data_IF_754610001605
#
_entry.id   IF_754610001605
#
_cell.length_a   1.000
_cell.length_b   1.000
_cell.length_c   1.000
_cell.angle_alpha   90.00
_cell.angle_beta   90.00
_cell.angle_gamma   90.00
#
_symmetry.space_group_name_H-M   'P 1'
#
loop_
_entity.id
_entity.type
_entity.pdbx_description
1 polymer ?
#
# COMPACT_ATOMS: atom_id res chain seq x y z
N UNK A 1 64.36 3.19 -53.56
CA UNK A 1 63.32 2.41 -53.18
C UNK A 1 62.01 3.33 -53.63
N UNK A 2 61.44 2.96 -54.38
CA UNK A 2 60.60 3.88 -54.77
C UNK A 2 59.11 4.02 -54.66
N UNK A 3 58.95 5.25 -54.25
CA UNK A 3 57.09 6.02 -53.51
C UNK A 3 56.29 5.50 -54.12
N UNK A 4 55.93 4.74 -55.40
CA UNK A 4 55.16 4.88 -56.36
C UNK A 4 54.09 4.13 -55.83
N UNK A 5 54.10 3.00 -55.04
CA UNK A 5 53.41 2.40 -54.47
C UNK A 5 51.60 3.00 -53.79
N UNK A 6 52.34 4.02 -53.19
CA UNK A 6 51.02 4.40 -52.21
C UNK A 6 50.60 5.67 -53.37
N UNK A 7 50.81 5.87 -54.68
CA UNK A 7 49.92 7.09 -55.86
C UNK A 7 48.90 6.18 -56.22
N UNK A 8 48.53 5.00 -56.29
CA UNK A 8 48.11 4.34 -57.24
C UNK A 8 45.77 4.79 -56.45
N UNK A 9 45.20 4.50 -57.73
CA UNK A 9 43.72 4.86 -56.62
C UNK A 9 43.28 3.86 -56.21
N UNK A 10 43.68 2.76 -56.12
CA UNK A 10 43.17 1.14 -55.10
C UNK A 10 43.89 1.62 -53.65
N UNK A 11 45.19 2.07 -53.54
CA UNK A 11 45.61 2.28 -52.17
C UNK A 11 44.85 3.34 -51.85
N UNK A 12 44.77 4.51 -52.44
CA UNK A 12 43.90 6.15 -51.58
C UNK A 12 42.71 5.44 -51.57
N UNK A 13 41.69 4.54 -52.04
CA UNK A 13 40.65 4.50 -52.00
C UNK A 13 40.51 3.29 -50.56
N UNK A 14 41.67 2.42 -50.56
CA UNK A 14 41.99 1.90 -49.26
C UNK A 14 42.58 2.30 -48.04
N UNK A 15 42.96 3.62 -47.89
CA UNK A 15 43.71 4.41 -47.24
C UNK A 15 42.21 4.87 -46.50
N UNK A 16 41.11 5.85 -47.27
CA UNK A 16 39.84 6.51 -47.44
C UNK A 16 39.33 5.39 -46.37
N UNK A 17 38.76 4.23 -46.64
CA UNK A 17 38.24 2.99 -45.87
C UNK A 17 38.15 2.87 -44.81
N UNK A 18 39.69 2.51 -44.33
CA UNK A 18 40.45 2.27 -43.26
C UNK A 18 40.79 3.46 -42.13
N UNK A 19 40.24 4.88 -42.89
CA UNK A 19 40.15 5.83 -41.91
C UNK A 19 39.04 5.57 -41.87
N UNK A 20 37.68 5.80 -42.55
CA UNK A 20 36.48 6.01 -42.30
C UNK A 20 36.05 4.11 -41.15
N UNK A 21 36.78 3.57 -41.78
CA UNK A 21 36.23 2.53 -40.37
C UNK A 21 36.77 2.69 -38.91
N UNK A 22 38.15 3.68 -38.95
CA UNK A 22 38.49 3.95 -37.70
C UNK A 22 37.77 4.85 -36.97
N UNK A 23 37.05 6.22 -38.31
CA UNK A 23 36.39 6.76 -37.60
C UNK A 23 34.71 6.69 -36.79
N UNK A 24 34.04 5.55 -37.87
CA UNK A 24 33.23 4.92 -37.40
C UNK A 24 32.87 4.03 -35.70
N UNK A 25 34.44 3.05 -35.54
CA UNK A 25 34.96 3.01 -34.43
C UNK A 25 35.41 3.85 -33.39
N UNK A 26 35.70 5.12 -33.70
CA UNK A 26 35.79 5.86 -32.29
C UNK A 26 34.58 6.45 -31.82
N UNK A 27 33.59 6.53 -33.21
CA UNK A 27 32.36 7.22 -32.84
C UNK A 27 31.60 6.29 -31.79
N UNK A 28 31.71 5.01 -32.24
CA UNK A 28 30.83 3.61 -31.20
C UNK A 28 31.56 3.77 -30.30
N UNK A 29 32.82 3.46 -30.05
CA UNK A 29 33.31 3.28 -28.93
C UNK A 29 32.85 4.66 -27.57
N UNK A 30 32.82 5.85 -28.56
CA UNK A 30 32.35 7.10 -27.71
C UNK A 30 30.99 7.01 -27.30
N UNK A 31 30.39 6.66 -28.26
CA UNK A 31 28.63 6.72 -27.90
C UNK A 31 28.66 5.89 -26.77
N UNK A 32 29.55 4.79 -26.76
CA UNK A 32 29.31 3.29 -25.75
C UNK A 32 29.56 3.90 -24.59
N UNK A 33 31.02 4.39 -24.60
CA UNK A 33 31.58 4.87 -23.16
C UNK A 33 30.55 6.01 -22.78
N UNK A 34 29.98 7.33 -23.57
CA UNK A 34 28.96 8.25 -23.01
C UNK A 34 27.60 7.45 -22.46
N UNK A 35 26.96 6.90 -23.27
CA UNK A 35 25.78 5.59 -22.45
C UNK A 35 26.70 5.11 -21.25
N UNK A 36 27.43 4.69 -21.14
CA UNK A 36 27.87 3.47 -20.27
C UNK A 36 28.23 4.77 -18.68
N UNK A 37 28.81 6.02 -18.87
CA UNK A 37 28.72 6.98 -17.89
C UNK A 37 27.43 7.44 -17.77
N UNK A 38 26.44 7.81 -18.66
CA UNK A 38 25.41 8.07 -18.42
C UNK A 38 24.27 7.13 -18.16
N UNK A 39 24.32 6.11 -18.05
CA UNK A 39 23.68 4.88 -17.45
C UNK A 39 22.36 5.32 -17.22
N UNK A 40 21.51 5.73 -17.80
CA UNK A 40 19.96 6.41 -17.51
C UNK A 40 18.72 4.91 -17.81
N UNK A 41 18.27 4.14 -17.01
CA UNK A 41 17.32 3.06 -17.24
C UNK A 41 16.21 3.62 -17.10
N UNK A 42 15.30 3.29 -17.89
CA UNK A 42 14.21 3.59 -18.01
C UNK A 42 13.18 2.24 -17.86
N UNK A 43 12.29 1.82 -16.52
CA UNK A 43 11.17 1.31 -16.37
C UNK A 43 10.57 1.43 -17.23
N UNK A 44 9.87 0.95 -18.53
CA UNK A 44 9.06 0.59 -19.15
C UNK A 44 7.87 -0.57 -18.94
N UNK A 45 8.11 -1.22 -17.58
CA UNK A 45 6.74 -2.04 -17.35
C UNK A 45 5.32 -1.69 -16.79
N UNK A 46 4.55 -2.10 -16.87
CA UNK A 46 3.25 -1.31 -16.52
C UNK A 46 3.39 -1.14 -15.69
N UNK A 47 4.03 -1.94 -14.09
CA UNK A 47 3.49 -1.47 -13.21
C UNK A 47 4.97 -1.40 -12.74
N UNK A 48 5.98 -0.59 -13.01
CA UNK A 48 7.53 0.01 -12.57
C UNK A 48 8.20 -1.35 -11.62
N UNK A 49 8.42 -2.54 -12.24
CA UNK A 49 8.64 -3.49 -12.14
C UNK A 49 9.75 -3.44 -11.51
N UNK A 50 10.95 -3.10 -12.33
CA UNK A 50 11.84 -3.20 -12.04
C UNK A 50 12.57 -1.46 -11.38
N UNK A 51 11.96 -0.48 -10.85
CA UNK A 51 12.33 0.66 -10.66
C UNK A 51 11.56 0.87 -9.41
N UNK A 52 12.28 1.46 -7.96
CA UNK A 52 11.66 1.38 -6.76
C UNK A 52 10.34 2.62 -6.64
N UNK A 53 9.10 2.36 -6.21
CA UNK A 53 8.15 3.09 -6.12
C UNK A 53 8.30 4.33 -6.02
N UNK A 54 7.43 5.33 -6.21
CA UNK A 54 7.31 6.68 -5.68
C UNK A 54 7.74 6.86 -4.18
N UNK A 55 7.14 6.49 -3.28
CA UNK A 55 6.75 6.23 -2.04
C UNK A 55 8.50 6.18 -1.23
N UNK A 56 9.27 4.93 -1.82
CA UNK A 56 10.63 4.68 -1.49
C UNK A 56 11.42 5.83 -1.32
N UNK A 57 11.73 6.15 -3.02
CA UNK A 57 12.23 7.49 -3.87
C UNK A 57 12.22 8.58 -2.78
N UNK A 58 10.71 8.83 -2.17
CA UNK A 58 10.25 10.16 -1.00
C UNK A 58 11.11 10.01 -0.38
N UNK A 59 11.42 8.52 0.46
CA UNK A 59 12.04 8.22 1.82
C UNK A 59 13.85 8.82 1.53
N UNK A 60 13.56 7.79 0.61
CA UNK A 60 15.12 7.95 0.35
C UNK A 60 15.83 9.18 0.22
N UNK A 61 14.83 10.24 -0.89
CA UNK A 61 15.06 11.39 -1.36
C UNK A 61 15.21 12.53 0.76
N UNK A 62 14.72 12.19 1.40
CA UNK A 62 14.83 13.07 2.60
C UNK A 62 15.69 12.45 4.03
N UNK A 63 16.85 11.57 3.44
CA UNK A 63 17.70 11.02 4.41
C UNK A 63 18.47 12.25 4.64
N UNK A 64 18.91 12.20 5.82
CA UNK A 64 19.73 13.33 6.80
C UNK A 64 20.99 12.56 6.50
N UNK A 65 21.26 11.82 7.01
CA UNK A 65 22.81 10.69 7.37
C UNK A 65 22.83 9.61 6.47
N UNK A 66 23.95 9.22 6.45
CA UNK A 66 24.39 7.68 6.28
C UNK A 66 23.05 6.97 6.33
N UNK A 67 23.00 6.10 5.52
CA UNK A 67 22.34 4.67 6.48
C UNK A 67 22.70 3.47 5.24
N UNK A 68 23.21 2.28 6.20
CA UNK A 68 23.72 1.31 6.22
C UNK A 68 22.62 0.38 5.72
N UNK A 69 22.75 -0.22 5.02
CA UNK A 69 22.04 -1.93 4.59
C UNK A 69 22.82 -3.16 4.39
N UNK A 70 22.89 -4.06 5.58
CA UNK A 70 23.75 -5.26 5.38
C UNK A 70 22.82 -6.81 5.23
N UNK A 71 23.74 -7.05 4.14
CA UNK A 71 23.13 -8.38 3.30
C UNK A 71 23.84 -9.70 4.07
N UNK A 72 23.10 -10.59 4.64
CA UNK A 72 23.67 -11.85 5.11
C UNK A 72 23.55 -13.06 4.57
N UNK A 73 24.16 -13.19 4.00
CA UNK A 73 23.26 -14.20 3.21
C UNK A 73 24.84 -14.94 2.28
N UNK A 74 24.94 -16.84 1.90
CA UNK A 74 25.89 -16.98 1.48
C UNK A 74 26.33 -16.62 -0.09
N UNK A 75 27.92 -16.47 -0.14
CA UNK A 75 28.39 -15.62 -1.42
C UNK A 75 27.79 -15.95 -2.76
N UNK A 76 27.05 -17.09 -3.07
CA UNK A 76 26.05 -17.58 -3.99
C UNK A 76 25.07 -17.00 -4.32
N UNK A 77 24.42 -16.46 -3.15
CA UNK A 77 22.89 -15.79 -3.19
C UNK A 77 23.46 -14.08 -3.43
N UNK A 78 24.40 -13.60 -3.19
CA UNK A 78 24.45 -12.21 -3.66
C UNK A 78 23.79 -11.11 -4.88
N UNK A 79 24.02 -12.17 -6.02
CA UNK A 79 23.78 -11.82 -7.07
C UNK A 79 21.93 -11.54 -7.05
N UNK A 80 21.30 -11.87 -6.77
CA UNK A 80 20.36 -12.35 -6.23
C UNK A 80 19.76 -11.27 -6.15
N UNK A 81 20.51 -10.71 -4.63
CA UNK A 81 20.07 -9.51 -3.80
C UNK A 81 20.07 -8.12 -4.58
N UNK A 82 21.23 -8.20 -5.04
CA UNK A 82 21.89 -6.89 -5.83
C UNK A 82 21.17 -6.34 -6.96
N UNK A 83 20.24 -7.00 -7.66
CA UNK A 83 18.91 -6.61 -8.51
C UNK A 83 18.13 -5.65 -7.59
N UNK A 84 17.89 -6.19 -6.11
CA UNK A 84 17.25 -4.95 -5.42
C UNK A 84 17.67 -4.34 -4.51
N UNK A 85 18.73 -4.17 -3.84
CA UNK A 85 19.40 -3.45 -3.04
C UNK A 85 20.41 -2.79 -3.68
N UNK A 86 20.88 -2.45 -4.60
CA UNK A 86 21.97 -1.80 -5.26
C UNK A 86 20.59 -0.51 -6.25
N UNK A 87 19.47 -0.58 -6.69
CA UNK A 87 18.70 0.11 -6.92
C UNK A 87 18.54 1.45 -5.59
N UNK A 88 18.70 0.99 -4.23
CA UNK A 88 18.63 2.00 -3.04
C UNK A 88 19.89 2.84 -3.00
N UNK A 89 21.15 1.92 -3.64
CA UNK A 89 22.38 2.70 -3.44
C UNK A 89 22.45 3.23 -4.67
N UNK A 90 21.83 3.09 -5.57
CA UNK A 90 21.57 3.82 -7.00
C UNK A 90 20.88 5.35 -6.90
N UNK A 91 19.69 5.05 -5.86
CA UNK A 91 18.60 6.18 -5.90
C UNK A 91 19.30 7.39 -4.78
N UNK A 92 20.40 7.34 -3.51
CA UNK A 92 21.28 7.90 -3.06
C UNK A 92 22.30 7.32 -2.80
N UNK A 93 23.23 8.50 -2.70
CA UNK A 93 25.08 8.33 -2.07
C UNK A 93 24.35 8.42 -0.72
N UNK A 94 23.46 8.52 0.48
CA UNK A 94 24.01 8.53 1.77
C UNK A 94 23.55 6.69 2.04
N UNK A 95 22.87 6.10 0.89
CA UNK A 95 22.91 4.81 1.23
C UNK A 95 24.26 3.86 1.07
N UNK A 96 24.44 3.14 1.83
CA UNK A 96 25.70 2.13 1.61
C UNK A 96 25.05 0.83 2.35
N UNK A 97 25.18 -0.07 0.82
CA UNK A 97 24.97 -1.43 0.61
C UNK A 97 26.11 -2.18 1.03
N UNK A 98 25.80 -3.24 1.99
CA UNK A 98 27.06 -4.27 1.83
C UNK A 98 26.51 -5.76 1.98
N UNK A 99 27.60 -6.29 1.61
CA UNK A 99 27.32 -8.03 1.57
C UNK A 99 28.13 -8.60 2.01
N UNK A 100 27.50 -9.74 3.07
CA UNK A 100 28.72 -10.42 4.46
C UNK A 100 28.44 -11.71 4.08
N UNK A 101 29.18 -12.59 3.80
CA UNK A 101 29.16 -14.11 4.11
C UNK A 101 29.07 -14.40 5.39
N UNK A 102 28.02 -15.00 6.40
CA UNK A 102 28.55 -15.34 7.54
C UNK A 102 29.28 -16.85 8.12
N UNK A 103 29.46 -18.05 6.89
CA UNK A 103 30.33 -18.41 6.72
C UNK A 103 32.05 -17.86 6.60
N UNK A 104 32.21 -16.85 6.29
CA UNK A 104 33.57 -16.09 5.97
C UNK A 104 33.52 -15.22 6.96
N UNK A 105 32.91 -14.47 7.81
CA UNK A 105 32.98 -13.65 8.72
C UNK A 105 31.88 -13.65 9.83
N UNK A 106 32.16 -14.83 10.47
CA UNK A 106 31.24 -15.36 11.95
C UNK A 106 31.07 -14.11 12.98
N UNK A 107 32.39 -12.96 13.32
CA UNK A 107 32.13 -11.79 14.12
C UNK A 107 31.49 -11.23 13.90
N UNK A 108 31.12 -10.79 12.41
CA UNK A 108 30.71 -9.43 12.21
C UNK A 108 28.61 -10.31 12.08
N UNK A 109 28.39 -11.17 11.86
CA UNK A 109 27.44 -12.05 11.75
C UNK A 109 26.38 -12.33 13.03
N UNK A 110 27.86 -12.30 14.29
CA UNK A 110 27.42 -12.51 15.59
C UNK A 110 26.95 -11.09 16.38
N UNK A 111 27.40 -10.41 16.48
CA UNK A 111 27.85 -8.80 16.28
C UNK A 111 26.27 -8.22 15.60
N UNK A 112 25.89 -8.67 15.00
CA UNK A 112 24.77 -8.10 14.37
C UNK A 112 23.46 -9.09 14.50
N UNK A 113 23.41 -10.04 15.51
CA UNK A 113 22.27 -11.06 15.82
C UNK A 113 21.76 -11.80 14.78
N UNK A 114 22.74 -12.29 13.39
CA UNK A 114 22.07 -13.07 12.11
C UNK A 114 21.54 -14.25 12.93
N UNK A 115 20.50 -14.72 12.66
CA UNK A 115 20.15 -16.02 13.18
C UNK A 115 19.82 -16.68 11.90
N UNK A 116 19.05 -16.20 10.16
CA UNK A 116 19.21 -17.14 9.40
C UNK A 116 20.26 -16.47 8.16
N UNK A 117 20.30 -17.13 7.37
CA UNK A 117 21.19 -16.62 5.85
C UNK A 117 19.69 -16.40 5.35
N UNK A 118 20.14 -14.68 3.82
CA UNK A 118 19.19 -14.18 3.88
C UNK A 118 18.64 -12.74 5.13
N UNK A 119 18.95 -12.56 6.32
CA UNK A 119 18.77 -11.31 6.93
C UNK A 119 19.50 -10.06 6.32
N UNK A 120 18.70 -9.06 5.93
CA UNK A 120 19.04 -7.65 5.69
C UNK A 120 18.42 -6.71 7.28
N UNK A 121 20.01 -6.45 7.29
CA UNK A 121 19.61 -4.92 8.40
C UNK A 121 20.16 -3.67 7.17
N UNK A 122 18.67 -2.47 8.47
CA UNK A 122 19.15 -1.35 8.44
C UNK A 122 19.70 -0.69 9.36
N UNK A 123 21.03 0.04 9.42
CA UNK A 123 21.71 0.74 10.29
C UNK A 123 21.33 2.56 9.81
N UNK A 124 20.85 3.08 11.17
CA UNK A 124 20.93 4.47 10.79
C UNK A 124 21.08 5.20 12.44
N UNK A 125 22.18 5.60 12.51
CA UNK A 125 23.10 6.38 13.69
C UNK A 125 23.05 5.20 14.73
N UNK A 126 22.45 4.95 15.75
CA UNK A 126 22.33 4.26 16.77
C UNK A 126 21.04 2.75 16.92
N UNK A 127 20.49 3.38 15.61
CA UNK A 127 19.15 2.34 15.44
C UNK A 127 19.86 1.03 14.22
N UNK A 128 19.19 0.03 14.63
CA UNK A 128 19.42 -1.28 13.37
C UNK A 128 18.31 -2.06 14.18
N UNK A 129 17.76 -2.12 12.33
CA UNK A 129 16.25 -2.43 11.91
C UNK A 129 16.40 -3.65 10.82
N UNK A 130 15.75 -5.02 11.58
CA UNK A 130 15.40 -5.79 10.45
C UNK A 130 14.61 -5.66 9.81
N UNK A 131 14.72 -5.76 8.11
CA UNK A 131 13.67 -6.12 6.90
C UNK A 131 13.63 -7.47 7.13
N UNK A 132 12.12 -8.31 7.04
CA UNK A 132 12.01 -9.77 7.57
C UNK A 132 12.22 -10.07 5.95
N UNK A 133 12.34 -9.97 4.54
CA UNK A 133 12.41 -9.97 3.40
C UNK A 133 13.00 -9.36 2.40
N UNK A 134 14.00 -9.97 1.53
CA UNK A 134 14.23 -8.99 0.18
C UNK A 134 13.45 -8.65 -0.65
N UNK A 135 12.64 -7.53 0.04
CA UNK A 135 11.19 -7.07 -0.85
C UNK A 135 10.99 -5.51 -0.67
N UNK A 136 10.90 -4.69 -1.72
CA UNK A 136 10.96 -3.24 -1.33
C UNK A 136 10.00 -2.36 -0.34
N UNK A 137 8.86 -3.43 0.00
CA UNK A 137 8.25 -3.33 1.75
C UNK A 137 9.24 -3.32 2.60
N UNK A 138 9.64 -4.03 2.91
CA UNK A 138 10.51 -4.57 3.87
C UNK A 138 11.59 -3.89 4.20
N UNK A 139 12.20 -3.79 2.96
CA UNK A 139 13.40 -2.92 3.37
C UNK A 139 13.20 -1.68 3.73
N UNK A 140 12.19 -0.73 2.63
CA UNK A 140 11.75 0.63 2.59
C UNK A 140 10.94 0.93 4.60
N UNK A 141 10.35 -0.26 4.71
CA UNK A 141 9.74 -0.20 5.98
C UNK A 141 11.01 -0.06 7.49
N UNK A 142 12.36 -0.92 7.37
CA UNK A 142 13.18 -0.94 7.69
C UNK A 142 13.82 0.54 7.89
N UNK A 143 14.19 0.95 7.03
CA UNK A 143 14.84 2.06 6.53
C UNK A 143 13.78 3.42 7.45
N UNK A 144 12.51 3.14 7.03
CA UNK A 144 11.31 4.29 7.92
C UNK A 144 11.67 3.97 9.51
N UNK A 145 11.44 2.67 9.73
CA UNK A 145 11.83 2.10 11.31
C UNK A 145 13.06 2.78 12.14
N UNK A 146 14.14 3.04 11.10
CA UNK A 146 15.51 3.72 11.72
C UNK A 146 15.33 5.05 11.75
N UNK A 147 14.37 5.40 10.43
CA UNK A 147 14.88 7.22 10.56
C UNK A 147 13.57 7.81 11.96
N UNK A 148 12.31 7.02 11.88
CA UNK A 148 11.62 7.44 12.73
C UNK A 148 11.93 7.41 14.57
N UNK A 149 11.86 8.71 15.16
CA UNK A 149 12.35 9.04 16.29
C UNK A 149 10.76 8.47 17.27
N UNK A 150 11.08 7.69 18.26
CA UNK A 150 10.20 7.46 19.37
C UNK A 150 9.42 5.79 19.23
N UNK A 151 8.72 5.50 20.30
CA UNK A 151 7.83 4.41 19.98
C UNK A 151 6.66 4.42 20.06
N UNK A 152 5.90 4.58 19.02
CA UNK A 152 4.31 4.45 18.83
C UNK A 152 3.63 3.41 19.44
N UNK A 153 3.23 3.62 20.12
CA UNK A 153 2.08 2.32 20.38
C UNK A 153 0.57 2.95 20.36
N UNK A 154 0.08 1.60 19.63
CA UNK A 154 -1.41 1.47 19.84
C UNK A 154 -2.28 0.87 20.82
N UNK A 155 -3.08 1.54 21.49
CA UNK A 155 -3.66 0.63 22.35
C UNK A 155 -5.24 0.29 22.30
N UNK A 156 -5.01 -0.71 22.03
CA UNK A 156 -6.82 -1.14 21.74
C UNK A 156 -7.65 -1.01 22.84
N UNK A 157 -8.59 -0.78 23.18
CA UNK A 157 -9.83 -0.50 23.78
C UNK A 157 -10.39 -1.97 23.75
N UNK A 158 -10.58 -2.51 25.31
CA UNK A 158 -11.27 -3.41 25.72
C UNK A 158 -11.72 -3.51 26.85
N UNK A 159 -12.98 -4.22 27.34
CA UNK A 159 -13.96 -4.55 27.90
C UNK A 159 -15.32 -4.11 27.72
N UNK A 160 -15.58 -3.75 26.61
CA UNK A 160 -17.13 -3.31 26.02
C UNK A 160 -17.73 -4.31 24.51
N UNK A 161 -16.83 -5.33 24.39
CA UNK A 161 -16.59 -6.27 23.33
C UNK A 161 -16.55 -5.98 22.18
N UNK A 162 -15.30 -4.96 22.49
CA UNK A 162 -13.89 -4.97 20.86
C UNK A 162 -13.52 -6.03 20.40
N UNK A 163 -13.38 -5.65 19.35
CA UNK A 163 -12.40 -6.91 18.71
C UNK A 163 -10.75 -6.96 19.46
N UNK A 164 -10.35 -7.87 19.64
CA UNK A 164 -9.51 -8.57 20.27
C UNK A 164 -8.39 -8.35 18.89
N UNK A 165 -6.77 -8.11 19.87
CA UNK A 165 -5.25 -8.19 18.94
C UNK A 165 -5.05 -9.55 18.88
N UNK A 166 -5.70 -10.21 19.76
CA UNK A 166 -4.59 -11.73 20.29
C UNK A 166 -5.81 -12.65 19.34
N UNK A 167 -6.93 -12.18 19.00
CA UNK A 167 -7.76 -13.27 18.79
C UNK A 167 -7.61 -13.45 17.15
N UNK A 168 -6.92 -14.50 16.65
CA UNK A 168 -7.28 -15.24 15.31
C UNK A 168 -7.99 -15.82 14.56
N UNK A 169 -9.24 -15.87 15.14
CA UNK A 169 -10.74 -15.93 14.58
C UNK A 169 -10.84 -15.29 13.35
N UNK A 170 -11.55 -15.42 12.73
CA UNK A 170 -12.12 -14.40 11.65
C UNK A 170 -12.30 -13.13 11.73
N UNK A 171 -12.98 -12.86 13.11
CA UNK A 171 -13.85 -11.63 13.35
C UNK A 171 -12.39 -10.62 14.59
N UNK A 172 -11.49 -10.94 14.69
CA UNK A 172 -10.47 -11.41 15.59
C UNK A 172 -9.52 -9.79 14.59
N UNK A 173 -8.61 -9.44 15.08
CA UNK A 173 -7.68 -8.03 14.52
C UNK A 173 -6.18 -8.59 14.66
N UNK A 174 -5.49 -10.09 15.17
CA UNK A 174 -4.34 -10.42 15.16
C UNK A 174 -3.13 -9.87 13.50
N UNK A 175 -4.07 -10.10 12.86
CA UNK A 175 -3.32 -9.66 11.22
C UNK A 175 -3.51 -8.44 11.43
N UNK A 176 -4.03 -7.51 11.37
CA UNK A 176 -4.02 -6.15 11.70
C UNK A 176 -2.58 -5.84 12.55
N UNK A 177 -2.65 -6.45 13.83
CA UNK A 177 -1.59 -6.52 15.27
C UNK A 177 -0.16 -6.20 14.07
N UNK A 178 -0.22 -7.42 13.64
CA UNK A 178 1.03 -8.15 12.61
C UNK A 178 1.39 -6.89 11.56
N UNK A 179 0.34 -6.46 11.13
CA UNK A 179 0.68 -5.19 10.60
C UNK A 179 1.38 -4.07 10.81
N UNK A 180 0.93 -3.73 12.09
CA UNK A 180 1.60 -2.66 12.98
C UNK A 180 2.69 -2.71 13.42
N UNK A 181 3.09 -4.03 13.87
CA UNK A 181 4.38 -4.30 14.43
C UNK A 181 5.70 -4.19 12.80
N UNK A 182 4.82 -4.34 12.26
CA UNK A 182 5.84 -4.41 10.65
C UNK A 182 6.55 -3.23 10.25
N UNK A 183 5.43 -2.27 10.71
CA UNK A 183 5.71 -1.06 10.80
C UNK A 183 6.38 0.02 12.25
N UNK A 184 6.93 -0.61 12.86
CA UNK A 184 6.96 -0.35 14.17
C UNK A 184 6.46 0.66 14.90
N UNK A 185 4.69 -0.31 15.03
CA UNK A 185 3.97 0.67 15.93
C UNK A 185 3.99 -0.86 16.72
N UNK A 186 4.07 -0.10 18.18
CA UNK A 186 3.93 -1.69 19.18
C UNK A 186 2.54 -1.86 19.66
N UNK A 187 1.82 -3.00 19.60
CA UNK A 187 0.60 -2.55 20.35
C UNK A 187 0.47 -3.83 21.55
N UNK A 188 -0.75 -2.73 21.96
CA UNK A 188 -1.12 -3.68 23.78
C UNK A 188 -2.82 -3.58 23.95
N UNK A 189 -3.47 -4.15 24.68
CA UNK A 189 -4.55 -4.67 25.06
C UNK A 189 -4.49 -3.21 26.39
N UNK A 190 -5.79 -2.57 26.07
CA UNK A 190 -6.25 -1.30 26.92
C UNK A 190 -7.17 -1.70 27.93
N UNK A 191 -7.47 -2.09 29.03
CA UNK A 191 -8.83 -2.76 29.89
C UNK A 191 -9.21 -1.81 30.68
N UNK A 192 -10.11 -0.97 29.80
CA UNK A 192 -10.94 0.38 30.44
C UNK A 192 -11.98 0.12 31.30
N UNK A 193 -12.77 -0.73 31.91
CA UNK A 193 -13.24 -1.32 32.88
C UNK A 193 -12.19 -1.74 34.21
N UNK A 194 -11.21 -2.07 33.67
CA UNK A 194 -10.45 -2.03 34.78
C UNK A 194 -9.82 -0.47 35.91
N UNK A 195 -9.50 -0.10 34.75
CA UNK A 195 -8.63 1.37 34.57
C UNK A 195 -9.02 2.80 33.59
N UNK A 196 -10.02 2.92 34.21
CA UNK A 196 -10.72 4.17 33.13
C UNK A 196 -9.35 5.03 32.92
N UNK A 197 -8.82 4.98 32.32
CA UNK A 197 -7.62 5.88 31.82
C UNK A 197 -6.91 5.20 30.91
N UNK A 198 -6.48 6.06 29.50
CA UNK A 198 -5.15 6.10 28.57
C UNK A 198 -4.23 6.59 28.92
N UNK A 199 -3.35 5.52 29.12
CA UNK A 199 -1.90 5.29 30.02
C UNK A 199 -1.06 6.66 28.88
N UNK A 200 0.09 7.39 29.28
CA UNK A 200 0.90 8.05 28.83
C UNK A 200 1.87 7.42 27.76
N UNK A 201 1.94 6.34 27.79
CA UNK A 201 2.89 5.07 26.65
C UNK A 201 1.71 5.12 25.88
N UNK A 202 0.40 5.02 25.68
CA UNK A 202 -0.36 5.05 24.34
C UNK A 202 -0.71 6.34 23.81
N UNK A 203 0.02 5.87 22.36
CA UNK A 203 0.15 7.46 21.14
C UNK A 203 -1.07 7.40 20.30
N UNK A 204 -2.07 6.21 20.51
CA UNK A 204 -3.15 5.91 19.47
C UNK A 204 -3.78 4.90 20.21
N UNK A 205 -5.30 5.61 21.07
CA UNK A 205 -6.48 4.45 21.22
C UNK A 205 -6.77 3.74 20.30
N UNK A 206 -7.25 2.82 19.87
CA UNK A 206 -8.11 2.35 18.65
C UNK A 206 -9.49 1.21 19.63
N UNK A 207 -10.85 1.71 19.18
CA UNK A 207 -11.88 1.14 19.34
C UNK A 207 -12.13 0.37 18.17
N UNK A 208 -12.17 -0.90 18.94
CA UNK A 208 -12.42 -1.40 17.53
C UNK A 208 -13.92 -2.30 17.77
N UNK A 209 -14.85 -1.39 17.35
CA UNK A 209 -16.49 -1.63 17.46
C UNK A 209 -16.83 -2.22 18.67
N UNK A 210 -17.06 -1.93 19.44
CA UNK A 210 -17.65 -1.96 20.76
C UNK A 210 -19.32 -2.78 20.27
N UNK A 211 -20.01 -3.59 21.30
CA UNK A 211 -20.51 -4.36 21.34
C UNK A 211 -21.70 -3.82 22.57
N UNK A 212 -21.23 -3.18 23.38
CA UNK A 212 -21.95 -2.70 24.63
C UNK A 212 -21.32 -1.00 24.40
N UNK A 213 -22.39 0.00 24.72
CA UNK A 213 -21.85 1.11 25.46
C UNK A 213 -21.25 1.32 26.19
N UNK A 214 -20.48 2.59 26.46
CA UNK A 214 -19.07 2.45 27.64
C UNK A 214 -19.73 3.33 28.93
N UNK A 215 -19.19 2.89 29.65
CA UNK A 215 -19.66 3.40 31.00
C UNK A 215 -19.02 4.50 30.95
N UNK A 216 -20.15 6.13 32.17
CA UNK A 216 -19.49 7.11 31.71
C UNK A 216 -17.95 7.74 32.12
N UNK A 217 -17.03 6.76 32.84
CA UNK A 217 -15.63 6.86 33.26
C UNK A 217 -14.73 6.70 31.95
N UNK A 218 -15.52 5.34 31.91
CA UNK A 218 -14.53 4.94 29.88
C UNK A 218 -14.76 6.23 29.12
N UNK A 219 -15.74 6.26 28.96
CA UNK A 219 -16.11 7.74 27.65
C UNK A 219 -15.48 8.58 28.13
N UNK A 220 -15.06 9.30 29.39
CA UNK A 220 -14.81 10.59 29.98
C UNK A 220 -13.49 10.70 29.65
N UNK A 221 -12.67 9.14 29.81
CA UNK A 221 -11.18 9.44 29.94
C UNK A 221 -10.83 9.39 28.06
N UNK A 222 -11.32 8.41 27.14
CA UNK A 222 -11.40 8.17 26.07
C UNK A 222 -11.24 9.98 25.92
N UNK A 223 -12.65 10.77 25.95
CA UNK A 223 -12.51 12.35 25.35
C UNK A 223 -11.83 12.94 26.02
N UNK A 224 -10.98 12.75 27.23
CA UNK A 224 -10.01 13.47 28.24
C UNK A 224 -8.53 13.50 27.34
N UNK A 225 -8.68 11.98 26.92
CA UNK A 225 -7.37 11.91 26.15
C UNK A 225 -7.36 12.67 24.91
N UNK A 226 -8.53 12.58 23.89
CA UNK A 226 -8.33 13.11 22.71
C UNK A 226 -7.94 14.77 22.36
N UNK A 227 -8.89 14.93 23.45
CA UNK A 227 -9.09 16.77 23.90
C UNK A 227 -7.88 17.61 24.13
N UNK A 228 -6.77 16.48 24.95
CA UNK A 228 -5.64 16.92 25.35
C UNK A 228 -4.62 16.99 24.28
N UNK A 229 -4.86 16.19 23.11
CA UNK A 229 -4.07 16.08 21.83
C UNK A 229 -3.64 14.46 21.81
N UNK A 230 -4.18 13.66 22.14
CA UNK A 230 -4.46 12.18 22.01
C UNK A 230 -4.72 11.63 20.25
N UNK A 231 -4.72 10.70 19.93
CA UNK A 231 -5.00 10.10 18.84
C UNK A 231 -6.24 9.20 18.83
N UNK A 232 -7.07 9.38 18.04
CA UNK A 232 -7.91 7.74 18.21
C UNK A 232 -8.17 7.37 16.61
N UNK A 233 -8.51 6.14 16.63
CA UNK A 233 -9.00 5.00 15.53
C UNK A 233 -10.53 4.65 16.06
N UNK A 234 -11.39 4.90 15.20
CA UNK A 234 -12.63 4.53 16.07
C UNK A 234 -13.61 4.38 15.21
N UNK A 235 -13.35 2.77 15.42
CA UNK A 235 -14.45 1.50 14.51
C UNK A 235 -15.57 1.51 14.86
N UNK A 236 -16.85 1.19 13.90
CA UNK A 236 -18.27 1.61 14.36
C UNK A 236 -18.56 -0.21 13.89
N UNK A 237 -19.81 -0.51 14.51
CA UNK A 237 -20.72 -1.77 13.88
C UNK A 237 -22.03 -1.60 13.56
N UNK A 238 -22.90 -2.35 13.01
CA UNK A 238 -24.52 -1.61 12.74
C UNK A 238 -24.77 -2.67 14.16
N UNK A 239 -25.96 -1.83 14.58
CA UNK A 239 -26.75 -2.21 15.68
C UNK A 239 -27.82 -2.99 15.33
N UNK A 240 -27.45 -4.80 14.98
CA UNK A 240 -28.48 -5.37 14.34
C UNK A 240 -28.71 -6.32 16.21
N UNK A 241 -29.92 -6.20 15.69
CA UNK A 241 -30.53 -7.00 16.88
C UNK A 241 -30.20 -8.81 17.22
N UNK A 242 -30.17 -9.29 17.88
CA UNK A 242 -29.95 -10.66 18.39
C UNK A 242 -31.25 -11.47 18.17
N UNK A 243 -31.03 -12.75 17.94
CA UNK A 243 -32.18 -13.75 17.70
C UNK A 243 -33.26 -13.23 19.03
N UNK A 244 -32.81 -12.69 20.34
CA UNK A 244 -33.88 -12.11 21.46
C UNK A 244 -34.29 -10.73 21.27
N UNK A 245 -34.21 -9.89 19.85
CA UNK A 245 -34.53 -8.97 19.67
C UNK A 245 -33.56 -8.08 20.57
N UNK A 246 -32.49 -7.89 20.99
CA UNK A 246 -31.60 -7.27 21.94
C UNK A 246 -30.81 -6.45 20.79
N UNK A 247 -30.99 -5.40 21.01
CA UNK A 247 -30.03 -4.89 20.33
C UNK A 247 -28.64 -3.90 20.61
N UNK A 248 -27.57 -4.03 20.38
CA UNK A 248 -26.49 -3.86 21.23
C UNK A 248 -26.12 -2.15 20.24
N UNK A 249 -26.36 -1.43 21.31
CA UNK A 249 -25.63 0.40 20.31
C UNK A 249 -24.72 0.68 21.63
N UNK A 250 -23.71 1.58 20.97
CA UNK A 250 -23.13 2.61 21.86
C UNK A 250 -23.40 4.21 21.52
N UNK A 251 -24.72 4.53 22.21
CA UNK A 251 -25.34 5.77 22.31
C UNK A 251 -24.01 7.01 22.70
N UNK A 252 -23.14 6.52 23.78
CA UNK A 252 -22.51 7.16 24.66
C UNK A 252 -21.14 7.35 23.57
N UNK A 253 -20.74 6.66 22.82
CA UNK A 253 -19.75 6.73 22.29
C UNK A 253 -20.34 7.36 20.86
N UNK A 254 -21.57 7.26 20.40
CA UNK A 254 -21.83 8.10 19.02
C UNK A 254 -21.96 9.30 19.23
N UNK A 255 -22.83 9.80 20.42
CA UNK A 255 -23.38 11.03 21.00
C UNK A 255 -21.82 11.80 21.29
N UNK A 256 -20.55 11.07 21.79
CA UNK A 256 -19.36 11.78 21.78
C UNK A 256 -18.66 12.39 20.27
N UNK A 257 -18.48 10.87 19.70
CA UNK A 257 -18.40 11.38 18.06
C UNK A 257 -19.15 12.20 17.04
N UNK A 258 -20.41 12.64 17.43
CA UNK A 258 -21.31 13.20 17.07
C UNK A 258 -20.74 14.94 17.56
N UNK A 259 -20.63 14.90 18.90
CA UNK A 259 -20.18 16.27 19.67
C UNK A 259 -18.57 16.84 18.95
N UNK A 260 -17.73 15.87 18.44
CA UNK A 260 -16.52 16.32 17.68
C UNK A 260 -17.01 16.57 16.01
N UNK A 261 -18.17 16.25 15.58
CA UNK A 261 -18.22 16.43 14.49
C UNK A 261 -18.53 15.34 13.57
N UNK A 262 -19.03 14.21 13.88
CA UNK A 262 -19.08 13.05 13.02
C UNK A 262 -20.42 12.40 13.57
N UNK A 263 -21.47 12.32 12.96
CA UNK A 263 -22.22 11.72 13.26
C UNK A 263 -22.56 10.21 12.99
N UNK A 264 -22.55 9.47 13.57
CA UNK A 264 -23.07 8.08 12.69
C UNK A 264 -24.10 7.30 13.00
N UNK A 265 -24.82 7.22 11.65
CA UNK A 265 -25.94 6.87 11.47
C UNK A 265 -26.45 5.30 11.72
N UNK A 266 -27.75 5.38 12.57
CA UNK A 266 -28.06 3.58 12.52
C UNK A 266 -28.53 3.20 11.64
N UNK A 267 -28.00 2.54 10.68
CA UNK A 267 -28.39 2.05 9.32
C UNK A 267 -27.21 1.01 9.18
N UNK A 268 -27.76 0.12 7.88
CA UNK A 268 -26.85 -0.40 7.20
C UNK A 268 -26.53 -0.24 5.48
N UNK A 269 -25.81 -0.19 5.39
CA UNK A 269 -25.07 -0.06 3.70
C UNK A 269 -24.63 -1.11 3.06
N UNK A 270 -25.35 -0.91 1.89
CA UNK A 270 -25.27 -2.33 0.84
C UNK A 270 -24.66 -1.90 -0.48
N UNK A 271 -23.94 -2.58 -0.88
CA UNK A 271 -23.86 -2.42 -1.88
C UNK A 271 -23.73 -3.70 -3.11
N UNK A 272 -24.86 -3.55 -4.05
CA UNK A 272 -25.49 -4.43 -5.40
C UNK A 272 -24.48 -4.04 -6.30
N UNK A 273 -23.78 -3.75 -6.60
CA UNK A 273 -22.58 -3.31 -7.98
C UNK A 273 -21.84 -4.96 -8.11
N UNK A 274 -20.94 -4.68 -9.03
CA UNK A 274 -20.27 -5.98 -9.16
C UNK A 274 -19.68 -7.36 -8.61
N UNK A 275 -18.82 -6.39 -7.59
CA UNK A 275 -18.05 -6.97 -6.01
C UNK A 275 -18.99 -7.55 -5.51
N UNK A 276 -20.77 -7.03 -5.16
CA UNK A 276 -21.46 -8.14 -4.10
C UNK A 276 -21.21 -9.53 -4.56
N UNK A 277 -20.88 -10.23 -5.28
CA UNK A 277 -20.60 -11.47 -5.78
C UNK A 277 -20.22 -12.33 -5.22
N UNK A 278 -18.53 -11.57 -5.00
CA UNK A 278 -17.84 -11.85 -4.33
C UNK A 278 -17.44 -11.65 -2.67
N UNK A 279 -17.56 -10.40 -2.52
CA UNK A 279 -18.03 -10.09 -0.84
C UNK A 279 -19.34 -10.22 -0.35
N UNK A 280 -20.37 -9.69 -0.38
CA UNK A 280 -21.44 -10.01 -0.71
C UNK A 280 -22.00 -8.39 -0.21
N UNK A 281 -23.41 -8.77 -0.52
CA UNK A 281 -23.99 -7.24 -0.98
C UNK A 281 -24.02 -6.18 0.61
N UNK A 282 -23.94 -6.96 1.58
CA UNK A 282 -23.53 -6.16 3.07
C UNK A 282 -22.26 -5.57 3.28
N UNK A 283 -21.25 -5.43 2.42
CA UNK A 283 -19.65 -5.30 2.36
C UNK A 283 -19.57 -4.49 0.82
N UNK A 284 -19.67 -3.67 1.12
CA UNK A 284 -19.84 -1.97 0.21
C UNK A 284 -18.21 -2.03 -0.16
N UNK A 285 -17.87 -2.07 -1.50
CA UNK A 285 -16.77 -1.94 -2.03
C UNK A 285 -15.92 -0.39 -2.66
N UNK A 286 -15.30 0.34 -1.78
CA UNK A 286 -14.80 1.75 -2.48
C UNK A 286 -13.51 1.40 -3.36
N UNK A 287 -14.06 2.21 -3.98
CA UNK A 287 -12.41 2.72 -5.20
C UNK A 287 -12.64 4.34 -5.36
N UNK A 288 -13.24 4.81 -4.75
CA UNK A 288 -13.29 6.48 -4.80
C UNK A 288 -12.96 6.96 -3.67
N UNK A 289 -11.89 7.98 -3.43
CA UNK A 289 -11.65 8.08 -2.32
C UNK A 289 -11.39 10.08 -2.73
N UNK A 290 -12.07 10.77 -1.59
CA UNK A 290 -11.60 12.34 -1.58
C UNK A 290 -9.70 12.62 -1.42
N UNK A 291 -9.87 14.09 -1.72
CA UNK A 291 -8.26 14.42 -1.41
C UNK A 291 -8.23 14.95 0.04
N UNK A 292 -7.86 13.88 0.52
CA UNK A 292 -6.75 13.81 2.04
C UNK A 292 -5.89 12.94 2.40
N UNK A 293 -4.17 13.17 2.81
CA UNK A 293 -3.35 12.72 3.20
C UNK A 293 -3.45 11.04 3.47
N UNK A 294 -4.70 10.75 4.26
CA UNK A 294 -4.89 9.20 4.44
C UNK A 294 -5.15 8.69 3.06
N UNK A 295 -5.81 9.14 2.24
CA UNK A 295 -6.15 8.34 1.03
C UNK A 295 -5.85 8.70 -0.17
N UNK A 296 -4.59 10.07 -0.44
CA UNK A 296 -4.03 10.44 -1.47
C UNK A 296 -3.58 9.56 -2.44
N UNK A 297 -2.64 8.46 -1.91
CA UNK A 297 -1.92 7.80 -2.73
C UNK A 297 -2.88 5.93 -3.39
N UNK A 298 -4.04 6.05 -2.69
CA UNK A 298 -4.79 4.68 -2.89
C UNK A 298 -5.66 4.50 -4.32
N UNK A 299 -5.32 5.55 -4.64
CA UNK A 299 -5.40 5.61 -6.27
C UNK A 299 -6.45 4.79 -6.78
N UNK A 300 -6.84 4.30 -7.62
CA UNK A 300 -7.70 2.68 -7.79
C UNK A 300 -8.18 1.87 -6.86
N UNK A 301 -7.26 1.40 -5.84
CA UNK A 301 -7.07 -0.01 -5.14
C UNK A 301 -8.25 0.03 -4.67
N UNK A 302 -9.02 -0.87 -4.24
CA UNK A 302 -10.32 -1.24 -3.81
C UNK A 302 -10.47 -1.73 -2.48
N UNK A 303 -11.07 -1.25 -1.80
CA UNK A 303 -11.22 -1.47 -0.38
C UNK A 303 -12.40 -2.01 0.05
N UNK A 304 -12.79 -2.80 1.16
CA UNK A 304 -14.18 -3.44 1.22
C UNK A 304 -14.81 -3.50 2.70
N UNK A 305 -15.57 -2.84 3.20
CA UNK A 305 -15.98 -2.56 4.21
C UNK A 305 -17.09 -2.98 4.59
N UNK A 306 -17.25 -4.39 4.95
CA UNK A 306 -18.29 -5.33 5.69
C UNK A 306 -19.19 -4.76 6.33
N UNK A 307 -20.35 -4.47 7.08
CA UNK A 307 -21.10 -4.20 7.82
C UNK A 307 -20.75 -2.97 8.40
N UNK A 308 -21.35 -2.12 7.29
CA UNK A 308 -21.67 -0.41 7.45
C UNK A 308 -22.10 0.94 7.85
N UNK A 309 -21.62 0.99 8.44
CA UNK A 309 -22.66 2.09 8.65
C UNK A 309 -22.35 3.55 7.84
N UNK A 310 -23.44 4.56 7.72
CA UNK A 310 -23.00 5.87 7.60
C UNK A 310 -22.67 6.49 7.97
N UNK A 311 -21.88 7.79 7.64
CA UNK A 311 -21.59 8.78 8.90
C UNK A 311 -21.94 10.18 7.76
N UNK A 312 -22.62 11.02 8.48
CA UNK A 312 -22.71 12.77 8.42
C UNK A 312 -21.71 13.50 8.86
N UNK A 313 -20.91 13.84 8.05
CA UNK A 313 -19.89 14.78 8.33
C UNK A 313 -19.76 16.14 8.32
N UNK A 314 -19.64 16.83 9.67
CA UNK A 314 -19.64 18.21 9.94
C UNK A 314 -18.33 19.17 9.75
N UNK A 315 -18.36 20.53 9.88
CA UNK A 315 -17.59 21.29 9.68
C UNK A 315 -16.23 21.03 10.65
N UNK A 316 -15.44 20.91 10.44
CA UNK A 316 -13.45 19.94 11.76
C UNK A 316 -12.98 18.62 10.95
N UNK A 317 -14.03 17.94 10.49
CA UNK A 317 -13.35 16.79 9.75
C UNK A 317 -13.64 16.87 8.37
N UNK A 318 -13.27 16.17 7.57
CA UNK A 318 -12.98 15.96 6.09
C UNK A 318 -13.48 13.96 5.86
N UNK A 319 -14.42 14.36 4.83
CA UNK A 319 -14.81 12.82 4.08
C UNK A 319 -13.39 12.06 4.16
N UNK A 320 -13.06 10.87 3.86
CA UNK A 320 -12.48 9.99 3.41
C UNK A 320 -12.49 9.21 2.25
N UNK A 321 -13.55 8.75 2.10
CA UNK A 321 -14.20 7.37 0.88
C UNK A 321 -15.69 7.89 1.01
N UNK A 322 -16.08 7.11 0.05
CA UNK A 322 -17.70 7.20 -0.36
C UNK A 322 -18.12 5.89 -1.13
N UNK A 323 -19.44 5.01 -0.68
CA UNK A 323 -19.59 4.18 -1.45
C UNK A 323 -20.30 4.22 -3.24
N UNK A 324 -19.79 3.80 -3.63
CA UNK A 324 -20.38 4.05 -5.60
C UNK A 324 -21.94 4.23 -4.95
N UNK A 325 -22.39 4.46 -6.62
CA UNK A 325 -23.85 4.76 -7.03
C UNK A 325 -25.00 3.53 -6.79
N UNK A 326 -24.11 2.26 -7.01
CA UNK A 326 -24.86 1.21 -6.62
C UNK A 326 -25.27 0.73 -5.03
N UNK A 327 -24.73 1.41 -4.37
CA UNK A 327 -25.00 1.49 -2.79
C UNK A 327 -26.59 1.84 -2.36
N UNK A 328 -27.17 1.05 -1.35
CA UNK A 328 -28.48 1.37 -0.85
C UNK A 328 -27.95 1.85 0.83
N UNK A 329 -28.91 1.90 1.47
CA UNK A 329 -28.82 2.06 3.13
C UNK A 329 -30.09 1.77 3.21
N UNK A 330 -30.19 0.52 4.41
CA UNK A 330 -31.31 0.51 4.79
C UNK A 330 -31.30 1.15 6.48
N UNK A 331 -32.55 0.80 7.32
CA UNK A 331 -32.74 1.64 8.60
C UNK A 331 -33.37 0.00 9.27
N UNK A 332 -33.60 -0.60 8.40
CA UNK A 332 -34.84 -2.04 8.80
C UNK A 332 -33.33 -2.73 8.82
N UNK A 333 -32.78 -2.80 10.52
CA UNK A 333 -31.94 -3.70 10.52
C UNK A 333 -32.74 -4.97 11.77
N UNK A 334 -33.74 -4.85 11.47
CA UNK A 334 -34.27 -6.30 12.15
C UNK A 334 -34.13 -7.53 11.50
N UNK A 335 -33.23 -9.19 11.68
CA UNK A 335 -33.09 -9.82 10.48
C UNK A 335 -34.56 -10.80 10.49
N UNK A 336 -34.86 -11.39 9.49
CA UNK A 336 -33.94 -11.09 8.14
C UNK A 336 -33.75 -9.90 7.20
N UNK A 337 -32.40 -9.56 7.22
CA UNK A 337 -32.27 -8.24 6.96
C UNK A 337 -32.29 -8.10 5.08
N UNK A 338 -33.38 -7.76 4.53
CA UNK A 338 -33.84 -7.25 3.07
C UNK A 338 -33.25 -6.23 2.70
N UNK A 339 -32.72 -6.18 1.37
CA UNK A 339 -32.62 -4.88 0.77
C UNK A 339 -34.40 -4.63 -0.42
N UNK A 340 -34.50 -3.35 0.09
CA UNK A 340 -35.91 -2.74 -0.97
C UNK A 340 -35.80 -1.36 -1.08
N UNK A 341 -35.27 -1.44 -2.71
CA UNK A 341 -34.68 -0.58 -3.09
C UNK A 341 -35.90 0.47 -3.88
N UNK A 342 -37.22 -0.11 -3.30
CA UNK A 342 -38.26 1.24 -3.43
C UNK A 342 -38.31 2.07 -1.96
N UNK A 343 -37.90 1.50 -1.01
CA UNK A 343 -37.53 2.06 0.07
C UNK A 343 -36.54 2.32 0.72
N UNK A 344 -35.42 1.96 0.69
CA UNK A 344 -34.10 2.03 1.26
C UNK A 344 -33.47 2.72 -0.17
N UNK A 345 -32.65 3.75 0.35
CA UNK A 345 -32.26 5.52 0.31
C UNK A 345 -31.23 5.19 -0.54
N UNK A 346 -31.00 5.35 -1.73
CA UNK A 346 -29.30 5.26 -2.51
C UNK A 346 -28.42 6.27 -2.12
N UNK A 347 -27.21 5.43 -2.77
CA UNK A 347 -26.15 6.21 -2.38
C UNK A 347 -25.65 7.75 -3.44
N UNK A 348 -24.00 7.74 -2.90
CA UNK A 348 -23.01 7.02 -2.60
C UNK A 348 -23.48 7.71 -0.84
N UNK A 349 -22.91 6.97 0.06
CA UNK A 349 -22.55 7.28 1.08
C UNK A 349 -21.39 7.46 1.91
N UNK A 350 -21.42 8.40 2.54
CA UNK A 350 -19.94 8.65 3.54
C UNK A 350 -19.86 7.24 4.52
N UNK A 351 -18.51 6.31 4.36
CA UNK A 351 -18.40 5.59 5.35
C UNK A 351 -16.86 5.58 6.35
N UNK A 352 -15.86 7.13 6.01
CA UNK A 352 -14.92 7.33 6.61
C UNK A 352 -14.92 8.78 6.85
N UNK A 353 -14.15 9.82 7.76
CA UNK A 353 -14.07 10.61 8.29
C UNK A 353 -12.52 11.49 9.30
N UNK A 354 -11.95 11.99 9.01
CA UNK A 354 -10.57 12.31 9.59
C UNK A 354 -10.90 13.81 9.90
N UNK A 355 -10.33 13.76 11.35
CA UNK A 355 -10.85 15.52 11.42
C UNK A 355 -9.76 15.69 12.86
N UNK A 356 -9.42 16.90 12.94
CA UNK A 356 -8.99 17.28 14.57
C UNK A 356 -10.08 18.06 15.43
N UNK A 357 -9.60 17.57 16.91
CA UNK A 357 -10.33 17.66 18.20
C UNK A 357 -9.57 18.50 18.36
N UNK A 358 -10.67 19.66 19.26
CA UNK A 358 -9.78 21.57 20.05
C UNK A 358 -8.48 21.32 19.46
N UNK A 359 -8.34 21.36 18.27
CA UNK A 359 -7.24 21.87 17.43
C UNK A 359 -6.05 20.94 17.72
N UNK A 360 -5.69 20.20 18.25
CA UNK A 360 -4.95 19.51 18.94
C UNK A 360 -4.87 18.05 18.77
N UNK A 361 -5.92 16.87 18.87
CA UNK A 361 -6.09 15.67 19.06
C UNK A 361 -6.35 15.41 17.54
N UNK A 362 -6.33 14.39 17.05
CA UNK A 362 -6.86 13.82 15.61
C UNK A 362 -7.12 12.50 16.12
N UNK A 363 -8.20 12.27 15.02
CA UNK A 363 -9.25 11.57 14.67
C UNK A 363 -9.55 10.84 13.76
N UNK A 364 -9.65 9.49 13.57
CA UNK A 364 -10.60 8.99 12.45
C UNK A 364 -11.64 8.00 13.23
N UNK A 365 -12.57 8.20 11.99
CA UNK A 365 -14.01 7.70 12.36
C UNK A 365 -14.37 6.62 10.94
N UNK A 366 -14.49 5.46 11.36
CA UNK A 366 -15.02 4.36 9.69
C UNK A 366 -16.24 3.96 10.61
N UNK A 367 -17.41 3.71 9.77
CA UNK A 367 -18.78 3.31 10.20
C UNK A 367 -18.43 1.32 9.48
N UNK A 368 -17.51 1.32 10.05
CA UNK A 368 -17.70 -0.60 9.97
C UNK A 368 -16.11 -0.82 10.79
N UNK A 369 -15.64 -2.08 11.87
CA UNK A 369 -15.18 -2.53 12.30
C UNK A 369 -14.77 -3.57 11.92
N UNK A 370 -15.58 -4.51 10.69
CA UNK A 370 -15.13 -5.78 10.44
C UNK A 370 -14.40 -5.35 9.09
N UNK A 371 -14.09 -4.41 8.50
CA UNK A 371 -12.86 -4.08 7.36
C UNK A 371 -11.80 -4.50 8.15
N UNK A 372 -11.20 -4.08 8.64
CA UNK A 372 -9.90 -4.64 9.60
C UNK A 372 -9.33 -5.88 10.31
N UNK A 373 -10.85 -6.41 10.17
CA UNK A 373 -10.84 -8.24 10.91
C UNK A 373 -9.91 -9.15 10.41
N UNK A 374 -9.54 -9.93 10.72
CA UNK A 374 -8.43 -10.91 9.92
C UNK A 374 -9.04 -11.47 8.56
N UNK A 375 -10.42 -11.78 8.81
CA UNK A 375 -11.03 -12.02 7.53
C UNK A 375 -11.44 -11.05 6.40
N UNK A 376 -11.22 -10.16 6.44
CA UNK A 376 -11.24 -8.65 5.73
C UNK A 376 -9.91 -8.70 5.33
N UNK A 377 -8.71 -8.87 6.28
CA UNK A 377 -7.48 -8.85 5.66
C UNK A 377 -6.82 -10.01 4.68
N UNK A 378 -7.90 -10.64 4.63
CA UNK A 378 -7.54 -12.26 3.87
C UNK A 378 -7.84 -11.98 2.23
N UNK A 379 -8.45 -10.84 2.24
CA UNK A 379 -8.51 -10.86 0.58
C UNK A 379 -7.83 -9.99 0.22
N UNK A 380 -7.36 -10.01 -1.19
CA UNK A 380 -6.28 -9.24 -2.12
C UNK A 380 -6.81 -7.63 -2.64
N UNK A 381 -7.09 -6.67 -1.02
CA UNK A 381 -7.88 -5.53 -1.18
C UNK A 381 -6.62 -4.65 -0.38
N UNK A 382 -7.41 -3.42 -0.68
CA UNK A 382 -5.70 -2.35 0.36
C UNK A 382 -6.50 -1.75 1.36
N UNK A 383 -7.36 -2.80 1.96
CA UNK A 383 -8.00 -2.71 3.37
C UNK A 383 -6.86 -2.03 4.63
N UNK A 384 -5.59 -3.22 4.76
CA UNK A 384 -4.54 -3.21 5.10
C UNK A 384 -3.66 -1.67 4.59
N UNK A 385 -3.36 -1.56 3.58
CA UNK A 385 -2.62 -0.47 3.29
C UNK A 385 -3.48 0.92 3.64
N UNK A 386 -4.64 1.14 3.48
CA UNK A 386 -5.48 1.83 4.37
C UNK A 386 -5.67 2.14 5.63
N UNK A 387 -6.11 1.03 5.98
CA UNK A 387 -5.39 1.26 7.95
C UNK A 387 -4.09 1.44 8.15
N UNK A 388 -3.27 1.39 7.83
CA UNK A 388 -1.92 1.68 7.72
C UNK A 388 -1.45 3.26 7.75
N UNK A 389 -1.92 3.60 6.53
CA UNK A 389 -1.73 5.17 6.02
C UNK A 389 -3.23 6.09 7.64
N UNK A 390 -4.50 4.94 8.08
CA UNK A 390 -4.67 5.98 8.87
C UNK A 390 -4.13 5.88 9.77
N UNK A 391 -3.14 5.46 10.71
CA UNK A 391 -2.78 4.88 11.93
C UNK A 391 -1.18 6.32 11.79
N UNK A 392 -0.81 6.17 10.39
CA UNK A 392 0.50 6.94 10.06
C UNK A 392 -0.21 8.43 9.95
N UNK A 393 -0.96 8.52 9.74
CA UNK A 393 -1.89 9.98 9.43
C UNK A 393 -1.84 10.23 10.96
N UNK A 394 -2.47 9.68 11.82
CA UNK A 394 -2.55 9.73 13.16
C UNK A 394 -1.99 10.36 13.81
N UNK A 395 -0.49 9.41 13.94
CA UNK A 395 1.10 9.51 14.62
C UNK A 395 1.97 10.94 14.03
N UNK A 396 0.92 12.02 12.98
CA UNK A 396 1.51 12.90 12.29
C UNK A 396 2.47 12.56 11.58
N UNK A 397 2.99 11.66 11.37
CA UNK A 397 3.40 10.92 10.36
C UNK A 397 3.17 10.66 8.73
N UNK A 398 3.11 11.71 8.32
CA UNK A 398 2.44 11.94 6.93
C UNK A 398 3.54 11.75 5.84
N UNK A 399 4.79 11.35 5.81
CA UNK A 399 5.90 10.92 5.19
C UNK A 399 6.02 9.50 5.42
N UNK A 400 4.96 8.84 6.31
CA UNK A 400 5.14 7.41 6.33
C UNK A 400 4.20 6.52 5.61
N UNK A 401 4.02 6.78 4.08
CA UNK A 401 2.98 6.52 3.28
C UNK A 401 2.92 4.86 2.93
N UNK A 402 2.33 3.91 3.54
CA UNK A 402 2.45 2.54 2.92
C UNK A 402 2.49 2.45 1.82
N UNK A 403 4.11 1.37 2.01
CA UNK A 403 4.17 1.07 -0.01
C UNK A 403 3.42 0.03 -0.35
N UNK A 404 2.62 0.30 -1.87
CA UNK A 404 1.82 -0.87 -2.07
C UNK A 404 2.98 -2.24 -2.91
N UNK A 405 2.16 -3.24 -1.76
CA UNK A 405 2.88 -4.56 -2.27
C UNK A 405 2.90 -4.74 -3.86
N UNK A 406 3.63 -4.75 -4.83
CA UNK A 406 3.70 -4.44 -6.27
C UNK A 406 3.05 -6.08 -6.03
N UNK A 407 2.02 -6.66 -6.52
CA UNK A 407 1.34 -7.68 -7.09
C UNK A 407 1.88 -8.54 -8.48
N UNK A 408 2.16 -9.71 -8.70
CA UNK A 408 2.47 -10.24 -10.19
C UNK A 408 0.77 -9.87 -10.82
N UNK A 409 1.31 -9.06 -11.94
CA UNK A 409 0.51 -8.73 -12.85
C UNK A 409 0.34 -10.23 -14.04
N UNK A 410 -1.10 -10.49 -13.87
CA UNK A 410 -1.21 -12.00 -13.86
C UNK A 410 -1.72 -11.31 -16.24
N UNK A 411 -0.50 -12.05 -16.85
CA UNK A 411 -0.83 -11.37 -17.83
C UNK A 411 -1.36 -12.00 -19.03
N UNK A 412 -2.20 -12.91 -18.49
CA UNK A 412 -2.90 -13.27 -19.40
C UNK A 412 -3.30 -12.91 -20.21
N UNK A 413 -3.58 -12.36 -21.46
CA UNK A 413 -4.18 -11.57 -23.01
C UNK A 413 -5.48 -12.24 -22.99
N UNK A 414 -6.50 -11.78 -21.79
CA UNK A 414 -7.55 -12.02 -22.17
C UNK A 414 -8.31 -11.44 -23.58
N UNK A 415 -8.05 -11.82 -24.75
CA UNK A 415 -8.73 -11.72 -25.96
C UNK A 415 -10.33 -11.80 -25.64
N UNK A 416 -10.89 -10.66 -26.25
CA UNK A 416 -12.26 -11.04 -26.64
C UNK A 416 -12.48 -11.81 -27.66
N UNK A 417 -13.75 -12.81 -28.15
CA UNK A 417 -14.26 -13.35 -29.47
C UNK A 417 -13.49 -12.48 -30.47
N UNK A 418 -14.41 -11.02 -30.28
CA UNK A 418 -14.00 -10.19 -31.14
C UNK A 418 -12.50 -9.80 -31.71
N UNK A 419 -12.27 -9.63 -31.09
CA UNK A 419 -10.73 -9.26 -31.31
C UNK A 419 -10.01 -10.92 -31.60
N UNK A 420 -10.12 -12.07 -31.28
CA UNK A 420 -9.49 -13.55 -31.64
C UNK A 420 -10.03 -13.49 -33.10
N UNK A 421 -11.01 -12.93 -33.75
CA UNK A 421 -11.68 -12.80 -34.89
C UNK A 421 -11.12 -12.19 -35.61
N UNK A 422 -10.93 -10.94 -35.39
CA UNK A 422 -9.85 -10.07 -35.91
C UNK A 422 -8.54 -10.18 -36.48
N UNK A 423 -8.12 -10.71 -34.93
CA UNK A 423 -6.29 -11.05 -35.32
C UNK A 423 -6.19 -12.15 -36.60
N UNK A 424 -7.32 -13.50 -36.54
CA UNK A 424 -7.49 -14.62 -37.54
C UNK A 424 -7.46 -13.84 -38.48
N UNK A 425 -8.78 -13.60 -38.90
CA UNK A 425 -8.48 -12.61 -40.40
C UNK A 425 -7.88 -11.88 -40.75
N UNK A 426 -7.01 -11.04 -39.92
CA UNK A 426 -5.72 -10.16 -40.44
C UNK A 426 -4.95 -11.24 -40.62
N UNK A 427 -4.37 -12.49 -39.66
CA UNK A 427 -3.36 -12.91 -39.88
C UNK A 427 -3.43 -14.00 -41.24
N UNK A 428 -4.89 -14.58 -41.79
CA UNK A 428 -4.97 -16.00 -42.63
C UNK A 428 -5.52 -15.24 -43.72
N UNK A 429 -6.40 -14.09 -43.67
CA UNK A 429 -6.52 -13.31 -45.15
C UNK A 429 -6.19 -12.53 -45.54
N UNK A 430 -6.35 -11.21 -44.49
CA UNK A 430 -6.09 -9.80 -45.51
C UNK A 430 -3.85 -9.73 -45.79
N UNK A 431 -2.87 -10.24 -44.01
CA UNK A 431 -1.79 -10.68 -44.77
C UNK A 431 -0.77 -11.72 -45.78
N UNK A 432 -1.45 -13.00 -46.19
CA UNK A 432 -1.75 -13.51 -47.90
C UNK A 432 -2.26 -12.74 -48.74
N UNK A 433 -3.25 -12.27 -49.14
CA UNK A 433 -3.72 -11.19 -49.61
C UNK A 433 -2.84 -10.02 -50.18
N UNK A 434 -2.22 -9.54 -49.12
CA UNK A 434 -1.24 -8.29 -49.36
C UNK A 434 0.40 -8.81 -49.76
N UNK A 435 0.53 -10.23 -49.46
CA UNK A 435 1.52 -10.46 -50.18
C UNK A 435 1.52 -11.28 -52.07
N UNK A 436 0.40 -11.60 -51.90
CA UNK A 436 -0.03 -12.09 -53.43
C UNK A 436 -0.35 -10.74 -54.25
N UNK A 437 -0.88 -9.84 -53.80
CA UNK A 437 -1.02 -8.09 -54.43
C UNK A 437 -0.04 -7.88 -54.81
N UNK A 438 1.33 -7.88 -53.83
CA UNK A 438 2.77 -7.29 -54.15
C UNK A 438 3.40 -8.04 -54.94
N UNK A 439 3.31 -8.75 -54.96
CA UNK A 439 3.76 -10.16 -56.02
C UNK A 439 3.23 -10.06 -57.12
N UNK A 440 1.92 -9.66 -57.45
CA UNK A 440 1.53 -9.40 -59.01
C UNK A 440 1.88 -8.16 -59.22
N UNK A 441 2.21 -7.03 -58.48
CA UNK A 441 2.18 -5.84 -58.97
C UNK A 441 3.71 -5.44 -59.07
N UNK A 442 4.35 -6.44 -58.65
CA UNK A 442 6.21 -6.59 -58.93
C UNK A 442 6.10 -7.20 -60.54
N UNK A 443 5.56 -8.34 -60.56
CA UNK A 443 5.21 -8.95 -61.76
C UNK A 443 4.98 -7.72 -62.80
N UNK A 444 3.57 -7.21 -63.07
CA UNK A 444 2.89 -6.33 -63.72
C UNK A 444 4.00 -5.51 -64.20
N UNK A 445 4.84 -4.95 -63.42
CA UNK A 445 5.67 -3.81 -63.48
C UNK A 445 7.01 -4.00 -64.12
N UNK A 446 7.74 -5.55 -64.20
CA UNK A 446 8.79 -6.34 -65.05
C UNK A 446 8.26 -6.90 -66.04
N UNK A 447 6.95 -7.05 -66.92
CA UNK A 447 6.55 -7.40 -68.08
C UNK A 447 6.39 -6.20 -68.95
#
# INVERSE_FOLDING_TARGET
>A
MNSSWIKTRQTKYGAYLTIYILVVLAIVVGANWLANANNKSFDTTANKRFSLSDATKKVVSELKNDVGITYFDKTSAFENARTTLDRYKDLSSKIKVTYIDPEKKPEIARLAHVQNFGSIFVDYGTKHEEAKALTEEEITGAIKRALTSGVRTACFVTGSGEGSITDTDREGYSRFKDALEKINVKTKELPMLQKAEVGTDCTIAVIAGPTHDYIPPVRDAIKKFVENGGKALILFTPSIPDKAGVSTGEPELEKMVADWGVAVNNDLVYDVGPYSQVFGEAAPVVGKYQSHAIVRDMGRSATVFPLSRSLEVKSGFEKLFETGDTSYLTTNLKPPIKLDPDKDKKGPFTLGAAGTVSGKGRVVVVGSAAWLSNSALSYPTANRDLGLNMINWLTADESLITIPTKEPEDRRIMLSGRQMNMIALSSVIVLPLLVVFSGFAVWWKRR
#
